data_IF_151695597152
#
_entry.id   IF_151695597152
#
_cell.length_a   1.000
_cell.length_b   1.000
_cell.length_c   1.000
_cell.angle_alpha   90.00
_cell.angle_beta   90.00
_cell.angle_gamma   90.00
#
_symmetry.space_group_name_H-M   'P 1'
#
loop_
_entity.id
_entity.type
_entity.pdbx_description
1 polymer ?
#
# COMPACT_ATOMS: atom_id res chain seq x y z
N UNK A 1 -14.57 -14.78 9.21
CA UNK A 1 -14.07 -13.87 10.74
C UNK A 1 -12.52 -13.50 10.72
N UNK A 2 -12.47 -12.94 11.46
CA UNK A 2 -11.44 -11.65 11.59
C UNK A 2 -10.41 -12.94 11.75
N UNK A 3 -9.33 -12.50 11.12
CA UNK A 3 -7.69 -13.13 11.09
C UNK A 3 -6.54 -12.35 11.62
N UNK A 4 -7.17 -11.22 11.13
CA UNK A 4 -5.77 -10.21 12.24
C UNK A 4 -7.02 -9.10 12.72
N UNK A 5 -6.96 -8.86 14.17
CA UNK A 5 -7.48 -7.82 14.85
C UNK A 5 -6.32 -7.23 15.71
N UNK A 6 -6.29 -5.73 15.61
CA UNK A 6 -5.51 -4.53 16.09
C UNK A 6 -6.81 -3.72 17.23
N UNK A 7 -6.18 -3.29 18.30
CA UNK A 7 -6.95 -2.69 19.34
C UNK A 7 -6.41 -1.80 19.91
N UNK A 8 -6.08 -0.29 19.15
CA UNK A 8 -5.71 0.78 20.26
C UNK A 8 -3.91 0.80 19.69
N UNK A 9 -3.80 -0.07 18.65
CA UNK A 9 -2.25 -0.31 18.70
C UNK A 9 -1.06 0.91 18.47
N UNK A 10 0.09 0.75 19.46
CA UNK A 10 0.34 1.90 19.57
C UNK A 10 2.18 1.61 19.64
N UNK A 11 2.87 2.55 19.14
CA UNK A 11 4.06 2.54 18.67
C UNK A 11 4.96 3.39 18.74
N UNK A 12 5.65 3.87 19.56
CA UNK A 12 6.87 5.24 20.25
C UNK A 12 8.17 4.84 19.89
N UNK A 13 8.36 6.10 19.21
CA UNK A 13 10.26 5.92 19.22
C UNK A 13 10.90 7.13 19.63
N UNK A 14 11.45 7.05 20.59
CA UNK A 14 12.67 7.86 21.11
C UNK A 14 13.92 8.01 20.14
N UNK A 15 13.99 9.43 19.41
CA UNK A 15 14.98 9.85 18.42
C UNK A 15 15.31 11.22 19.18
N UNK A 16 17.08 11.05 18.94
CA UNK A 16 18.00 12.12 19.25
C UNK A 16 17.83 13.14 18.32
N UNK A 17 17.44 14.33 18.83
CA UNK A 17 17.92 15.43 18.11
C UNK A 17 19.19 15.64 17.93
N UNK A 18 19.49 15.96 16.41
CA UNK A 18 20.65 16.19 16.18
C UNK A 18 21.25 17.62 16.20
N UNK A 19 21.58 18.63 17.30
CA UNK A 19 22.15 19.84 17.38
C UNK A 19 22.86 19.79 16.25
N UNK A 20 23.16 21.13 15.13
CA UNK A 20 23.90 21.81 13.81
C UNK A 20 25.09 22.19 14.66
N UNK A 21 26.46 21.78 14.26
CA UNK A 21 27.29 22.20 14.85
C UNK A 21 28.45 21.52 15.37
N UNK A 22 29.42 21.92 15.80
CA UNK A 22 30.58 20.96 16.46
C UNK A 22 30.38 21.02 18.29
N UNK A 23 29.60 22.15 18.08
CA UNK A 23 29.55 22.88 19.72
C UNK A 23 27.90 21.93 20.30
N UNK A 24 26.75 21.52 19.61
CA UNK A 24 26.01 20.54 19.32
C UNK A 24 26.17 19.63 19.37
N UNK A 25 27.38 18.97 18.71
CA UNK A 25 28.07 17.41 18.99
C UNK A 25 27.99 17.17 20.55
N UNK A 26 28.96 17.79 21.07
CA UNK A 26 29.78 17.78 22.33
C UNK A 26 28.61 17.75 23.39
N UNK A 27 27.92 18.96 22.89
CA UNK A 27 26.28 18.91 24.16
C UNK A 27 25.27 17.99 23.88
N UNK A 28 25.46 17.27 22.90
CA UNK A 28 24.12 15.93 22.93
C UNK A 28 24.97 14.79 23.36
N UNK A 29 26.49 14.64 23.77
CA UNK A 29 27.10 13.66 24.73
C UNK A 29 26.66 13.78 25.38
N UNK A 30 26.53 14.91 26.56
CA UNK A 30 26.40 14.85 27.94
C UNK A 30 24.65 15.33 28.41
N UNK A 31 24.09 15.60 27.02
CA UNK A 31 22.27 16.31 27.34
C UNK A 31 21.48 15.67 26.01
N UNK A 32 21.31 14.71 25.67
CA UNK A 32 20.67 14.32 24.75
C UNK A 32 19.21 14.88 25.06
N UNK A 33 18.85 15.91 23.42
CA UNK A 33 17.68 15.81 23.64
C UNK A 33 16.81 15.01 22.64
N UNK A 34 15.99 13.94 23.42
CA UNK A 34 14.95 13.42 22.88
C UNK A 34 13.70 13.80 22.45
N UNK A 35 13.47 13.42 21.29
CA UNK A 35 12.23 13.57 20.61
C UNK A 35 10.83 12.41 20.87
N UNK A 36 9.72 12.31 21.09
CA UNK A 36 9.23 11.00 21.03
C UNK A 36 8.12 11.17 19.38
N UNK A 37 8.41 10.30 18.84
CA UNK A 37 8.18 9.86 17.41
C UNK A 37 6.85 9.15 17.54
N UNK A 38 5.67 9.20 17.65
CA UNK A 38 4.55 8.33 17.57
C UNK A 38 4.24 8.09 16.44
N UNK A 39 4.82 6.89 15.90
CA UNK A 39 4.75 6.07 14.51
C UNK A 39 3.54 5.34 14.29
N UNK A 40 2.91 5.01 15.35
CA UNK A 40 1.64 4.08 15.36
C UNK A 40 1.27 4.73 16.56
N UNK A 41 -0.35 5.34 16.47
CA UNK A 41 -1.10 6.00 17.87
C UNK A 41 -2.66 5.79 17.73
N UNK A 42 -2.93 4.53 18.69
CA UNK A 42 -4.23 3.74 18.75
C UNK A 42 -4.56 3.61 17.83
N UNK A 43 -4.19 2.63 16.69
CA UNK A 43 -4.58 2.30 15.83
C UNK A 43 -5.67 0.65 15.84
N UNK A 44 -6.91 0.83 15.59
CA UNK A 44 -7.68 -0.07 15.82
C UNK A 44 -8.30 -0.82 14.46
N UNK A 45 -7.99 -1.92 13.91
CA UNK A 45 -8.60 -2.58 12.72
C UNK A 45 -8.63 -3.70 12.59
N UNK A 46 -9.29 -4.71 11.86
CA UNK A 46 -9.70 -5.96 12.07
C UNK A 46 -9.69 -6.33 10.29
N UNK A 47 -9.05 -7.94 10.01
CA UNK A 47 -9.04 -8.02 8.23
C UNK A 47 -9.96 -9.27 8.29
N UNK A 48 -10.67 -9.64 7.75
CA UNK A 48 -11.55 -10.99 7.47
C UNK A 48 -10.34 -11.64 6.16
N UNK A 49 -10.68 -13.32 7.03
CA UNK A 49 -10.25 -14.47 6.31
C UNK A 49 -10.22 -14.67 4.85
N UNK A 50 -9.55 -14.63 4.29
CA UNK A 50 -9.54 -14.44 2.41
C UNK A 50 -9.62 -12.90 1.56
N UNK A 51 -9.67 -11.90 2.86
CA UNK A 51 -9.68 -10.75 2.23
C UNK A 51 -8.35 -9.99 1.63
N UNK A 52 -8.72 -9.14 0.85
CA UNK A 52 -6.96 -8.69 0.52
C UNK A 52 -7.44 -7.17 0.77
N UNK A 53 -6.66 -6.55 2.01
CA UNK A 53 -6.63 -5.34 2.38
C UNK A 53 -5.91 -4.04 1.95
N UNK A 54 -5.72 -2.97 1.81
CA UNK A 54 -4.79 -1.68 1.63
C UNK A 54 -4.73 -1.19 2.47
N UNK A 55 -3.41 -1.14 2.84
CA UNK A 55 -3.25 -0.43 4.13
C UNK A 55 -1.96 0.69 3.73
N UNK A 56 -2.97 2.24 3.39
CA UNK A 56 -2.06 2.65 2.89
C UNK A 56 -1.99 4.17 3.39
N UNK A 57 -0.75 5.12 3.14
CA UNK A 57 -0.63 6.39 3.86
C UNK A 57 0.95 6.70 3.28
N UNK A 58 1.17 8.49 3.38
CA UNK A 58 2.62 8.91 3.13
C UNK A 58 3.41 7.76 3.76
N UNK A 59 4.48 8.18 3.50
CA UNK A 59 6.06 8.11 3.72
C UNK A 59 6.02 8.48 5.36
N UNK A 60 6.16 7.60 5.95
CA UNK A 60 6.31 8.26 7.56
C UNK A 60 5.05 7.47 8.17
N UNK A 61 4.43 7.62 7.71
CA UNK A 61 2.04 7.04 8.23
C UNK A 61 2.67 5.67 8.92
N UNK A 62 3.27 5.52 9.17
CA UNK A 62 3.59 4.04 10.26
C UNK A 62 3.37 2.70 9.88
N UNK A 63 3.05 2.71 7.93
CA UNK A 63 2.60 1.34 7.52
C UNK A 63 3.56 0.22 8.00
N UNK A 64 5.21 0.29 7.38
CA UNK A 64 5.62 -0.80 8.19
C UNK A 64 6.12 -0.76 9.86
N UNK A 65 5.93 -0.04 10.29
CA UNK A 65 6.06 -0.22 11.49
C UNK A 65 4.47 -1.00 12.05
N UNK A 66 3.54 -1.28 11.59
CA UNK A 66 2.18 -1.77 11.46
C UNK A 66 2.66 -3.06 11.52
N UNK A 67 2.76 -3.61 10.17
CA UNK A 67 3.27 -4.85 9.55
C UNK A 67 4.13 -5.19 10.17
N UNK A 68 5.27 -4.31 10.81
CA UNK A 68 6.44 -5.57 11.84
C UNK A 68 5.83 -5.62 13.57
N UNK A 69 4.63 -4.77 13.93
CA UNK A 69 3.81 -5.18 15.04
C UNK A 69 3.00 -6.69 14.48
N UNK A 70 2.44 -6.72 13.59
CA UNK A 70 1.28 -7.82 12.87
C UNK A 70 2.25 -9.01 12.69
N UNK A 71 3.54 -8.78 12.65
CA UNK A 71 4.62 -10.30 12.52
C UNK A 71 5.34 -10.35 13.56
N UNK A 72 5.03 -9.75 14.81
CA UNK A 72 5.86 -10.17 15.50
C UNK A 72 7.57 -9.49 15.83
N UNK A 73 7.41 -8.88 14.69
CA UNK A 73 9.35 -8.15 14.24
C UNK A 73 9.23 -7.38 15.53
N UNK A 74 8.42 -6.42 15.92
CA UNK A 74 8.07 -5.14 16.91
C UNK A 74 7.64 -5.31 17.42
N UNK A 75 7.60 -5.03 19.32
CA UNK A 75 6.79 -5.47 19.81
C UNK A 75 6.01 -3.78 20.42
N UNK A 76 4.57 -3.69 20.19
CA UNK A 76 4.16 -2.74 20.71
C UNK A 76 4.40 -2.29 21.97
N UNK A 77 4.30 -0.76 22.13
CA UNK A 77 3.96 0.14 23.94
C UNK A 77 2.45 0.16 23.84
N UNK A 78 1.68 -0.25 23.60
CA UNK A 78 0.38 -0.10 24.00
C UNK A 78 -0.76 -1.04 22.78
N UNK A 79 -2.04 -0.98 23.55
CA UNK A 79 -2.64 -2.23 22.99
C UNK A 79 -2.69 -3.44 22.83
N UNK A 80 -3.59 -4.20 21.99
CA UNK A 80 -3.84 -5.02 21.64
C UNK A 80 -3.56 -5.78 20.27
N UNK A 81 -2.70 -6.98 19.88
CA UNK A 81 -2.73 -7.33 18.43
C UNK A 81 -2.85 -9.08 18.31
N UNK A 82 -3.81 -9.30 17.41
CA UNK A 82 -3.70 -10.89 17.30
C UNK A 82 -3.75 -11.15 15.72
N UNK A 83 -2.78 -12.17 15.56
CA UNK A 83 -3.05 -12.11 14.08
C UNK A 83 -3.39 -13.96 13.93
N UNK A 84 -4.59 -14.47 13.58
CA UNK A 84 -4.63 -16.05 13.65
C UNK A 84 -5.26 -16.34 14.92
N UNK A 85 -5.52 -15.07 15.61
CA UNK A 85 -5.93 -15.85 17.44
C UNK A 85 -4.65 -15.84 17.94
N UNK A 86 -3.50 -15.51 17.53
CA UNK A 86 -2.26 -15.76 17.95
C UNK A 86 -1.73 -14.30 18.40
N UNK A 87 -1.21 -14.18 19.62
CA UNK A 87 -0.18 -12.94 19.89
C UNK A 87 0.91 -13.01 19.44
N UNK A 88 1.59 -11.98 18.74
CA UNK A 88 2.47 -12.16 17.40
C UNK A 88 3.85 -11.78 18.85
N UNK A 89 3.70 -10.95 20.06
CA UNK A 89 4.51 -11.42 20.73
C UNK A 89 4.72 -12.30 21.72
N UNK A 90 3.54 -12.44 22.56
CA UNK A 90 4.10 -14.09 23.32
C UNK A 90 4.52 -15.33 22.72
N UNK A 91 3.82 -15.45 21.18
CA UNK A 91 3.98 -16.56 20.07
C UNK A 91 4.51 -16.48 18.57
N UNK A 92 5.64 -15.89 18.82
CA UNK A 92 6.20 -15.21 17.58
C UNK A 92 6.64 -16.88 16.72
N UNK A 93 7.11 -17.52 17.28
CA UNK A 93 7.31 -18.69 16.42
C UNK A 93 6.15 -19.58 16.20
N UNK A 94 5.23 -19.72 16.78
CA UNK A 94 4.19 -20.19 16.33
C UNK A 94 3.43 -19.34 15.03
N UNK A 95 3.19 -18.16 15.37
CA UNK A 95 2.77 -17.22 14.26
C UNK A 95 3.85 -17.41 13.05
N UNK A 96 4.84 -17.02 13.47
CA UNK A 96 5.74 -17.23 11.70
C UNK A 96 5.46 -18.56 10.86
N UNK A 97 5.21 -19.72 11.34
CA UNK A 97 4.96 -21.00 10.94
C UNK A 97 3.56 -20.65 9.85
N UNK A 98 2.54 -19.68 10.00
CA UNK A 98 1.21 -19.33 9.99
C UNK A 98 1.35 -18.12 8.54
N UNK A 99 2.39 -17.60 8.48
CA UNK A 99 2.10 -16.11 8.26
C UNK A 99 3.22 -16.13 6.88
N UNK A 100 2.84 -15.42 5.50
CA UNK A 100 4.40 -15.21 4.86
C UNK A 100 4.55 -13.33 4.72
N UNK A 101 5.81 -13.33 4.61
CA UNK A 101 6.04 -11.77 4.96
C UNK A 101 7.04 -11.80 3.34
N UNK A 102 6.46 -10.27 2.40
CA UNK A 102 7.47 -10.06 1.75
C UNK A 102 7.75 -8.18 1.58
N UNK A 103 8.98 -7.89 2.08
CA UNK A 103 9.60 -6.43 2.34
C UNK A 103 10.23 -6.49 0.91
N UNK A 104 9.47 -5.08 0.21
CA UNK A 104 9.54 -4.97 -1.11
C UNK A 104 11.06 -3.96 -1.14
N UNK A 105 11.63 -3.76 -0.16
CA UNK A 105 12.84 -2.68 0.02
C UNK A 105 14.02 -3.70 0.43
N UNK A 106 14.03 -5.03 1.01
CA UNK A 106 14.94 -5.98 1.28
C UNK A 106 14.75 -7.45 1.03
N UNK A 107 15.81 -7.75 0.38
CA UNK A 107 16.14 -8.75 -0.53
C UNK A 107 16.21 -10.01 0.72
N UNK A 108 14.93 -11.20 0.51
CA UNK A 108 14.86 -12.39 1.21
C UNK A 108 15.54 -13.38 0.68
N UNK A 109 15.66 -13.79 -0.44
CA UNK A 109 16.38 -14.72 -1.02
C UNK A 109 18.00 -14.54 -1.10
N UNK A 110 18.96 -15.77 -1.09
CA UNK A 110 19.98 -15.80 -0.81
C UNK A 110 20.60 -15.54 -2.28
N UNK A 111 21.04 -14.50 -3.27
CA UNK A 111 21.21 -14.06 -3.91
C UNK A 111 22.64 -14.75 -4.64
N UNK A 112 23.36 -15.57 -4.30
CA UNK A 112 24.20 -16.45 -4.67
C UNK A 112 24.00 -17.72 -5.27
N UNK A 113 22.70 -18.34 -4.56
CA UNK A 113 21.66 -19.54 -4.75
C UNK A 113 20.55 -19.33 -5.80
N UNK A 114 20.27 -20.05 -6.45
CA UNK A 114 19.15 -20.64 -7.10
C UNK A 114 18.01 -19.89 -6.49
N UNK A 115 16.10 -19.79 -7.25
CA UNK A 115 15.40 -19.75 -6.66
C UNK A 115 14.95 -21.48 -6.30
N UNK A 116 14.86 -22.03 -7.13
CA UNK A 116 14.67 -23.63 -6.66
C UNK A 116 15.57 -23.91 -4.48
N UNK A 117 16.90 -24.01 -5.44
CA UNK A 117 17.43 -23.81 -3.75
C UNK A 117 17.10 -22.97 -2.37
N UNK A 118 16.76 -22.08 -2.52
CA UNK A 118 16.25 -20.91 -1.60
C UNK A 118 14.71 -21.55 -1.24
N UNK A 119 14.21 -21.88 -2.06
CA UNK A 119 12.82 -22.69 -1.96
C UNK A 119 12.85 -24.06 -1.33
N UNK A 120 13.89 -24.63 -1.82
CA UNK A 120 14.05 -26.30 -0.57
C UNK A 120 15.00 -25.56 0.78
N UNK A 121 15.64 -24.73 1.04
CA UNK A 121 16.21 -24.03 2.00
C UNK A 121 15.02 -23.71 2.95
N UNK A 122 13.67 -22.89 2.63
CA UNK A 122 12.61 -22.28 2.86
C UNK A 122 12.23 -23.43 3.57
N UNK A 123 11.73 -24.54 2.57
CA UNK A 123 10.92 -25.61 2.82
C UNK A 123 11.89 -26.83 4.14
N UNK A 124 12.83 -26.42 4.59
CA UNK A 124 13.60 -27.13 5.67
C UNK A 124 13.62 -26.49 6.50
N UNK A 125 13.21 -25.01 6.65
CA UNK A 125 13.32 -23.94 7.85
C UNK A 125 11.79 -24.53 8.42
N UNK A 126 10.72 -24.22 7.69
CA UNK A 126 9.83 -24.79 7.81
C UNK A 126 9.21 -25.83 8.04
N UNK A 127 10.46 -27.17 8.34
CA UNK A 127 9.84 -28.56 8.59
C UNK A 127 9.40 -29.45 7.64
N UNK A 128 9.21 -28.95 6.33
CA UNK A 128 8.74 -29.97 5.25
C UNK A 128 9.15 -30.43 4.90
N UNK A 129 8.58 -32.07 4.03
CA UNK A 129 9.44 -33.10 4.03
C UNK A 129 10.29 -32.62 2.44
N UNK A 130 11.16 -33.70 2.37
CA UNK A 130 11.61 -33.43 0.93
C UNK A 130 10.54 -33.47 -0.04
N UNK A 131 10.11 -34.15 -0.29
CA UNK A 131 8.52 -34.44 -1.55
C UNK A 131 7.66 -33.21 -1.30
N UNK A 132 7.11 -33.19 -0.23
CA UNK A 132 5.80 -32.01 -0.07
C UNK A 132 7.17 -30.77 -0.43
N UNK A 133 7.93 -30.55 -0.06
CA UNK A 133 8.56 -29.31 -0.75
C UNK A 133 8.76 -29.75 -2.48
N UNK A 134 9.56 -30.75 -2.90
CA UNK A 134 9.34 -30.69 -4.49
C UNK A 134 8.27 -30.62 -5.53
N UNK A 135 6.83 -30.94 -4.33
CA UNK A 135 5.17 -30.93 -4.97
C UNK A 135 5.02 -29.44 -4.60
N UNK A 136 5.49 -28.61 -3.62
CA UNK A 136 5.41 -27.19 -3.41
C UNK A 136 5.70 -26.16 -4.55
N UNK A 137 7.07 -26.41 -5.05
CA UNK A 137 7.69 -25.72 -5.14
C UNK A 137 7.27 -25.97 -6.96
N UNK A 138 7.12 -27.10 -7.66
CA UNK A 138 6.30 -27.35 -8.78
C UNK A 138 5.08 -26.71 -9.21
N UNK A 139 4.45 -26.69 -8.14
CA UNK A 139 2.90 -25.79 -8.17
C UNK A 139 3.23 -24.05 -8.16
N UNK A 140 3.67 -23.57 -7.08
CA UNK A 140 4.33 -22.49 -6.75
C UNK A 140 5.02 -22.10 -8.61
N UNK A 141 5.82 -23.16 -9.19
CA UNK A 141 6.82 -22.52 -10.14
C UNK A 141 5.77 -22.57 -11.37
N UNK A 142 4.84 -23.59 -11.42
CA UNK A 142 3.36 -23.22 -12.40
C UNK A 142 2.73 -22.18 -11.96
N UNK A 143 2.32 -21.41 -10.72
CA UNK A 143 1.50 -20.49 -10.91
C UNK A 143 2.20 -19.23 -10.62
N UNK A 144 3.38 -18.85 -10.57
CA UNK A 144 4.38 -18.04 -10.47
C UNK A 144 5.43 -17.58 -11.86
N UNK A 145 5.20 -18.80 -12.59
CA UNK A 145 5.95 -18.94 -14.12
C UNK A 145 7.16 -18.40 -14.22
N UNK A 146 7.78 -19.56 -13.03
CA UNK A 146 9.48 -19.41 -12.86
C UNK A 146 10.07 -20.53 -13.98
N UNK A 147 9.83 -21.12 -14.67
CA UNK A 147 10.24 -22.38 -15.29
C UNK A 147 11.49 -21.96 -16.02
N UNK A 148 11.59 -20.77 -17.05
CA UNK A 148 12.65 -20.32 -17.18
C UNK A 148 13.69 -19.52 -16.42
N UNK A 149 13.90 -19.18 -15.50
CA UNK A 149 14.46 -18.90 -14.38
C UNK A 149 14.92 -19.27 -13.67
N UNK A 150 13.77 -20.50 -12.79
CA UNK A 150 14.33 -21.14 -11.60
C UNK A 150 15.37 -21.76 -10.70
N UNK A 151 16.26 -22.04 -12.12
CA UNK A 151 17.30 -22.75 -11.78
C UNK A 151 18.68 -21.41 -12.29
N UNK A 152 18.48 -20.21 -12.54
CA UNK A 152 19.76 -19.10 -12.29
C UNK A 152 19.72 -18.31 -10.97
N UNK A 153 21.03 -18.44 -10.55
CA UNK A 153 21.56 -17.64 -9.67
C UNK A 153 20.38 -16.35 -9.43
N UNK A 154 19.81 -16.01 -8.44
CA UNK A 154 18.84 -15.19 -7.99
C UNK A 154 19.70 -13.58 -7.98
N UNK A 155 20.62 -13.13 -8.06
CA UNK A 155 21.58 -12.03 -8.27
C UNK A 155 21.59 -11.78 -10.15
N UNK A 156 21.32 -12.47 -11.12
CA UNK A 156 21.26 -12.38 -12.10
C UNK A 156 19.82 -12.26 -12.79
N UNK A 157 18.99 -12.37 -11.97
CA UNK A 157 17.51 -12.21 -12.21
C UNK A 157 17.14 -10.96 -12.35
N UNK A 158 16.20 -10.70 -13.07
CA UNK A 158 15.35 -9.05 -13.27
C UNK A 158 14.50 -8.68 -12.04
N UNK A 159 14.83 -7.35 -11.60
CA UNK A 159 13.95 -6.97 -10.25
C UNK A 159 12.29 -7.85 -10.27
N UNK A 160 11.70 -7.74 -11.47
CA UNK A 160 10.41 -8.41 -11.75
C UNK A 160 10.69 -9.87 -11.36
N UNK A 161 11.40 -10.77 -12.06
CA UNK A 161 11.67 -12.04 -12.04
C UNK A 161 12.49 -12.32 -9.83
N UNK A 162 12.63 -11.38 -9.81
CA UNK A 162 13.29 -11.18 -8.11
C UNK A 162 11.97 -11.62 -7.53
N UNK A 163 11.07 -10.34 -7.37
CA UNK A 163 9.94 -10.00 -6.74
C UNK A 163 8.83 -11.64 -6.81
N UNK A 164 9.04 -12.21 -7.92
CA UNK A 164 7.87 -13.28 -8.07
C UNK A 164 8.70 -14.32 -7.55
N UNK A 165 10.03 -14.14 -7.49
CA UNK A 165 10.50 -15.66 -6.86
C UNK A 165 11.02 -15.48 -5.11
N UNK A 166 10.52 -13.87 -4.83
CA UNK A 166 10.50 -13.72 -3.23
C UNK A 166 8.64 -14.15 -2.96
N UNK A 167 7.81 -13.59 -3.68
CA UNK A 167 6.68 -13.66 -3.44
C UNK A 167 6.30 -15.21 -3.24
N UNK A 168 6.64 -16.28 -4.01
CA UNK A 168 7.29 -17.43 -4.44
C UNK A 168 6.96 -18.02 -2.61
N UNK A 169 8.85 -17.50 -2.57
CA UNK A 169 9.21 -18.52 -1.36
C UNK A 169 8.54 -18.39 -0.06
N UNK A 170 8.17 -16.56 0.24
CA UNK A 170 7.11 -16.60 1.05
C UNK A 170 5.73 -17.55 1.67
N UNK A 171 5.32 -18.11 0.34
CA UNK A 171 4.34 -19.24 0.20
C UNK A 171 4.72 -20.87 0.64
N UNK A 172 5.93 -20.99 0.35
CA UNK A 172 5.90 -22.28 0.37
C UNK A 172 5.93 -23.28 1.21
N UNK A 173 5.56 -22.88 2.60
CA UNK A 173 5.11 -23.41 4.15
C UNK A 173 3.20 -22.88 4.17
N UNK A 174 2.53 -22.45 3.13
CA UNK A 174 1.56 -22.46 2.61
C UNK A 174 0.86 -21.38 3.80
N UNK A 175 1.53 -20.03 4.09
CA UNK A 175 0.72 -19.34 4.92
C UNK A 175 -1.01 -18.71 4.71
N UNK A 176 -1.69 -19.06 5.96
CA UNK A 176 -2.88 -18.32 6.05
C UNK A 176 -3.11 -16.73 5.77
N UNK A 177 -1.87 -16.26 6.05
CA UNK A 177 -1.71 -13.83 5.69
C UNK A 177 -0.46 -13.97 5.10
N UNK A 178 -0.63 -13.71 4.26
CA UNK A 178 0.06 -12.73 3.43
C UNK A 178 1.01 -11.44 3.96
N UNK A 179 1.82 -10.50 4.00
CA UNK A 179 2.10 -9.17 4.55
C UNK A 179 3.22 -9.29 3.23
N UNK A 180 2.26 -7.76 2.42
CA UNK A 180 3.10 -7.65 1.35
C UNK A 180 3.59 -6.32 1.72
N UNK A 181 4.63 -5.56 1.88
CA UNK A 181 5.14 -4.11 1.86
C UNK A 181 5.68 -3.88 0.81
N UNK A 182 5.13 -2.85 0.02
CA UNK A 182 5.22 -1.92 -1.38
C UNK A 182 5.93 -3.53 -2.36
N UNK A 183 5.16 -4.40 -2.90
CA UNK A 183 5.82 -4.89 -3.38
C UNK A 183 6.20 -4.91 -5.27
N UNK A 184 5.32 -3.74 -5.50
CA UNK A 184 5.39 -3.10 -6.67
C UNK A 184 7.04 -2.24 -6.60
N UNK A 185 6.83 -1.65 -5.74
CA UNK A 185 7.90 -0.82 -6.16
C UNK A 185 9.41 -0.46 -6.91
N UNK A 186 9.76 0.28 -7.28
CA UNK A 186 10.83 0.47 -8.58
C UNK A 186 10.49 -0.60 -10.22
N UNK A 187 9.41 -1.05 -10.18
CA UNK A 187 8.84 -1.64 -11.00
C UNK A 187 8.52 -0.87 -12.36
N UNK A 188 8.82 -1.46 -13.35
CA UNK A 188 7.88 -0.68 -14.55
C UNK A 188 6.39 -1.12 -15.10
N UNK A 189 5.47 -0.69 -15.55
CA UNK A 189 4.09 -0.48 -15.80
C UNK A 189 3.58 -2.11 -15.73
N UNK A 190 4.47 -2.82 -17.32
CA UNK A 190 3.99 -3.92 -17.44
C UNK A 190 4.26 -5.17 -16.39
N UNK A 191 5.60 -4.82 -15.56
CA UNK A 191 5.77 -5.98 -14.50
C UNK A 191 4.63 -6.07 -13.33
N UNK A 192 4.72 -4.64 -13.12
CA UNK A 192 3.30 -4.25 -11.61
C UNK A 192 2.68 -5.04 -12.38
N UNK A 193 1.65 -4.66 -13.60
CA UNK A 193 0.58 -5.92 -13.92
C UNK A 193 0.58 -7.28 -13.78
N UNK A 194 2.12 -7.62 -14.33
CA UNK A 194 1.95 -9.10 -14.16
C UNK A 194 1.91 -9.56 -12.67
N UNK A 195 2.47 -8.79 -11.53
CA UNK A 195 2.40 -9.30 -10.67
C UNK A 195 1.09 -8.57 -9.68
N UNK A 196 0.71 -7.74 -9.81
CA UNK A 196 -1.07 -7.70 -9.76
C UNK A 196 -1.55 -8.66 -9.58
N UNK A 197 -2.24 -9.39 -11.29
CA UNK A 197 -2.21 -10.84 -11.63
C UNK A 197 -1.83 -11.92 -10.85
N UNK A 198 -0.71 -11.95 -10.90
CA UNK A 198 -0.20 -13.37 -9.58
C UNK A 198 -0.72 -13.17 -8.34
N UNK A 199 -0.62 -12.05 -7.75
CA UNK A 199 -1.24 -11.94 -6.83
C UNK A 199 -2.78 -11.62 -6.47
N UNK A 200 -3.49 -11.67 -7.22
CA UNK A 200 -5.09 -12.04 -7.34
C UNK A 200 -5.28 -13.49 -7.89
N UNK A 201 -4.39 -14.39 -8.62
CA UNK A 201 -4.58 -15.61 -8.92
C UNK A 201 -4.09 -16.14 -7.63
N UNK A 202 -3.18 -16.00 -6.85
CA UNK A 202 -2.74 -17.01 -5.37
C UNK A 202 -3.72 -16.22 -4.79
N UNK A 203 -4.53 -15.43 -4.10
CA UNK A 203 -5.38 -15.32 -3.68
C UNK A 203 -6.53 -16.02 -3.48
N UNK A 204 -7.24 -16.39 -4.82
CA UNK A 204 -8.77 -16.48 -5.15
C UNK A 204 -7.99 -18.39 -5.23
N UNK A 205 -6.92 -18.82 -5.91
CA UNK A 205 -6.26 -20.18 -5.28
C UNK A 205 -5.77 -20.90 -4.24
N UNK A 206 -5.18 -20.40 -3.58
CA UNK A 206 -4.89 -20.36 -2.41
C UNK A 206 -5.72 -20.01 -1.13
N UNK A 207 -6.75 -18.98 -1.24
CA UNK A 207 -7.42 -18.56 -0.49
C UNK A 207 -6.75 -17.87 1.16
N UNK A 208 -5.68 -17.58 0.70
CA UNK A 208 -4.54 -16.45 0.95
C UNK A 208 -5.30 -15.18 1.41
N UNK A 209 -4.98 -14.49 2.74
CA UNK A 209 -5.06 -13.67 3.35
C UNK A 209 -4.31 -12.42 2.74
N UNK A 210 -4.86 -11.14 2.57
CA UNK A 210 -3.12 -10.68 2.27
C UNK A 210 -3.70 -8.78 2.47
N UNK A 211 -2.54 -8.48 3.44
CA UNK A 211 -2.33 -7.34 3.81
C UNK A 211 -0.76 -6.58 2.96
N UNK A 212 -1.47 -5.70 2.36
CA UNK A 212 -1.00 -4.79 1.04
C UNK A 212 -0.50 -3.38 1.71
N UNK A 213 0.39 -3.09 1.87
CA UNK A 213 0.76 -1.67 1.65
C UNK A 213 1.15 -1.22 0.38
N UNK A 214 1.05 -0.29 -0.07
CA UNK A 214 1.41 0.79 -1.34
C UNK A 214 1.14 1.95 -1.57
N UNK A 215 2.35 2.68 -2.14
CA UNK A 215 2.01 4.34 -2.58
C UNK A 215 1.16 4.18 -4.31
N UNK A 216 1.40 3.12 -4.56
CA UNK A 216 0.97 2.61 -6.18
C UNK A 216 -0.73 2.86 -6.09
N UNK A 217 -1.56 3.73 -6.25
CA UNK A 217 -3.03 3.79 -6.64
C UNK A 217 -3.54 2.31 -7.64
N UNK A 218 -2.83 1.88 -8.77
CA UNK A 218 -2.95 1.04 -9.92
C UNK A 218 -3.28 -0.12 -8.85
N UNK A 219 -2.18 -0.50 -7.54
CA UNK A 219 -1.88 -1.51 -7.31
C UNK A 219 -3.74 -1.42 -6.03
N UNK A 220 -3.51 -0.51 -5.95
CA UNK A 220 -4.93 -0.38 -4.58
C UNK A 220 -6.17 -0.97 -5.10
N UNK A 221 -6.12 -0.36 -6.63
CA UNK A 221 -7.20 -0.05 -7.11
C UNK A 221 -8.03 -1.37 -7.68
N UNK A 222 -6.61 -2.30 -8.47
CA UNK A 222 -7.03 -3.76 -9.16
C UNK A 222 -7.18 -4.59 -7.56
N UNK A 223 -6.51 -4.46 -7.18
CA UNK A 223 -5.86 -5.83 -6.12
C UNK A 223 -7.14 -5.59 -4.90
N UNK A 224 -7.62 -4.78 -4.25
CA UNK A 224 -8.21 -4.19 -2.91
C UNK A 224 -9.79 -4.12 -3.04
N UNK A 225 -10.40 -4.42 -2.18
CA UNK A 225 -11.76 -4.06 -1.99
C UNK A 225 -11.62 -3.51 -0.65
N UNK A 226 -10.86 -3.62 0.02
CA UNK A 226 -11.19 -2.45 1.40
C UNK A 226 -9.50 -1.94 1.24
N UNK A 227 -10.07 -0.36 1.78
CA UNK A 227 -8.62 0.28 2.30
C UNK A 227 -8.82 1.12 3.41
N UNK A 228 -7.63 0.97 4.12
CA UNK A 228 -7.28 1.65 5.34
C UNK A 228 -6.34 2.81 4.99
N UNK A 229 -6.82 4.03 5.33
CA UNK A 229 -6.05 5.14 5.00
C UNK A 229 -5.39 5.65 6.45
N UNK A 230 -3.92 5.34 6.65
CA UNK A 230 -2.92 5.85 7.84
C UNK A 230 -2.75 7.38 7.44
N UNK A 231 -2.62 8.09 8.60
CA UNK A 231 -1.48 9.37 8.33
C UNK A 231 -1.17 9.64 9.97
N UNK A 232 -0.11 9.79 9.94
CA UNK A 232 0.53 10.64 11.07
C UNK A 232 0.56 9.67 11.98
N UNK A 233 0.53 8.26 11.95
CA UNK A 233 0.40 7.31 13.28
C UNK A 233 -1.02 6.62 13.17
N UNK A 234 -1.96 7.63 12.76
CA UNK A 234 -3.48 7.39 12.75
C UNK A 234 -4.33 6.74 12.01
N UNK A 235 -5.25 6.38 11.83
CA UNK A 235 -6.10 5.48 11.04
C UNK A 235 -7.10 7.12 10.60
N UNK A 236 -7.38 7.59 9.58
CA UNK A 236 -7.86 8.46 8.80
C UNK A 236 -9.58 8.07 8.10
N UNK A 237 -8.67 6.61 7.60
CA UNK A 237 -10.12 6.34 7.13
C UNK A 237 -10.21 4.72 6.72
N UNK A 238 -11.08 3.89 7.04
CA UNK A 238 -11.60 2.98 6.89
C UNK A 238 -12.67 2.30 6.21
N UNK A 239 -12.66 2.13 4.90
CA UNK A 239 -13.90 1.80 4.01
C UNK A 239 -13.37 1.18 2.72
N UNK A 240 -14.78 0.89 2.42
CA UNK A 240 -14.46 -0.05 0.71
C UNK A 240 -14.26 0.60 -0.09
N UNK A 241 -13.61 0.12 -1.25
CA UNK A 241 -12.83 0.86 -2.33
C UNK A 241 -14.24 1.99 -3.45
N UNK A 242 -15.52 0.47 -3.22
CA UNK A 242 -16.40 1.15 -3.87
C UNK A 242 -17.47 2.48 -3.15
N UNK A 243 -17.79 1.97 -1.62
CA UNK A 243 -18.10 3.53 -0.82
C UNK A 243 -16.81 4.72 -0.49
N UNK A 244 -16.30 4.26 -1.09
CA UNK A 244 -14.86 5.32 -1.17
C UNK A 244 -15.17 6.27 -2.50
N UNK A 245 -15.31 5.52 -3.83
CA UNK A 245 -15.38 5.72 -5.07
C UNK A 245 -16.77 6.53 -5.21
N UNK A 246 -18.07 5.80 -4.72
CA UNK A 246 -19.61 6.33 -4.54
C UNK A 246 -19.26 7.60 -4.54
N UNK A 247 -19.15 7.94 -2.81
CA UNK A 247 -18.93 9.36 -2.32
C UNK A 247 -18.53 10.29 -3.80
N UNK A 248 -17.38 9.99 -4.08
CA UNK A 248 -16.84 10.97 -5.15
C UNK A 248 -17.44 10.86 -6.46
N UNK A 249 -18.33 10.09 -6.55
CA UNK A 249 -18.91 9.68 -8.16
C UNK A 249 -19.45 11.42 -8.54
N UNK A 250 -19.97 11.95 -7.68
CA UNK A 250 -20.98 13.35 -7.91
C UNK A 250 -19.64 14.23 -8.04
N UNK A 251 -18.61 14.22 -8.31
CA UNK A 251 -17.42 15.16 -8.64
C UNK A 251 -17.06 14.44 -9.65
N UNK A 252 -16.80 15.42 -10.82
CA UNK A 252 -16.14 15.12 -12.71
C UNK A 252 -15.03 15.99 -12.43
N UNK A 253 -13.90 15.50 -13.44
CA UNK A 253 -13.05 16.49 -13.93
C UNK A 253 -13.61 16.21 -15.45
N UNK A 254 -13.34 17.64 -15.72
CA UNK A 254 -13.85 18.77 -17.23
C UNK A 254 -12.82 19.42 -17.52
N UNK A 255 -11.95 18.38 -18.49
CA UNK A 255 -10.68 19.76 -19.23
C UNK A 255 -11.21 20.18 -19.95
N UNK A 256 -10.97 21.07 -20.53
CA UNK A 256 -11.47 21.66 -21.86
C UNK A 256 -10.03 22.66 -22.32
N UNK A 257 -9.92 22.42 -24.02
CA UNK A 257 -9.33 22.99 -25.01
C UNK A 257 -10.52 24.45 -25.47
N UNK A 258 -9.91 25.54 -25.38
CA UNK A 258 -10.75 26.94 -25.87
C UNK A 258 -10.10 27.20 -26.99
N UNK A 259 -10.34 27.65 -27.96
CA UNK A 259 -9.77 28.20 -29.51
C UNK A 259 -9.08 29.43 -28.61
N UNK A 260 -9.76 30.45 -27.89
CA UNK A 260 -9.26 31.84 -27.16
C UNK A 260 -8.86 31.45 -25.82
N UNK A 261 -8.19 32.54 -25.49
CA UNK A 261 -7.88 32.45 -23.80
C UNK A 261 -9.10 33.16 -23.33
N UNK A 262 -10.06 32.73 -22.82
CA UNK A 262 -11.45 33.09 -21.73
C UNK A 262 -11.43 33.02 -20.47
N UNK A 263 -11.90 33.92 -20.10
CA UNK A 263 -12.30 33.82 -18.06
C UNK A 263 -13.11 33.13 -18.24
N UNK A 264 -13.59 32.15 -17.00
CA UNK A 264 -14.09 31.36 -16.71
C UNK A 264 -14.99 31.94 -15.47
N UNK A 265 -16.44 32.66 -15.67
CA UNK A 265 -16.44 33.25 -14.49
C UNK A 265 -16.94 32.33 -12.94
N UNK A 266 -16.81 32.80 -11.95
CA UNK A 266 -17.13 31.24 -10.86
C UNK A 266 -18.35 31.26 -10.81
N UNK A 267 -18.50 30.51 -10.80
CA UNK A 267 -19.80 29.91 -10.89
C UNK A 267 -20.05 28.13 -9.16
N UNK A 268 -21.00 28.48 -8.83
CA UNK A 268 -21.44 27.64 -7.37
C UNK A 268 -21.30 25.73 -7.85
N UNK A 269 -20.61 25.16 -7.33
CA UNK A 269 -20.46 23.38 -7.89
C UNK A 269 -19.39 23.54 -9.38
N UNK A 270 -18.32 24.65 -9.32
CA UNK A 270 -16.97 24.86 -10.12
C UNK A 270 -16.37 24.78 -9.36
N UNK A 271 -15.32 24.04 -9.64
CA UNK A 271 -14.01 24.50 -8.61
C UNK A 271 -12.46 24.65 -10.19
N UNK A 272 -11.97 25.89 -10.46
CA UNK A 272 -10.94 25.53 -11.46
C UNK A 272 -9.69 25.26 -10.06
N UNK A 273 -9.20 23.92 -10.82
CA UNK A 273 -7.99 23.08 -10.67
C UNK A 273 -6.64 23.53 -10.98
N UNK A 274 -7.17 23.97 -12.29
CA UNK A 274 -5.69 24.28 -13.35
C UNK A 274 -6.01 25.15 -14.25
N UNK A 275 -5.07 26.13 -14.99
CA UNK A 275 -5.65 26.74 -15.83
C UNK A 275 -4.06 27.09 -16.64
N UNK A 276 -4.23 26.80 -17.64
CA UNK A 276 -2.10 27.31 -18.59
C UNK A 276 -3.05 27.33 -20.12
N UNK A 277 -2.91 28.69 -20.51
CA UNK A 277 -3.42 29.20 -21.45
C UNK A 277 -4.88 28.97 -21.96
N UNK A 278 -4.87 28.44 -22.99
CA UNK A 278 -5.83 27.74 -23.62
C UNK A 278 -7.20 26.41 -22.88
N UNK A 279 -6.15 25.98 -22.12
CA UNK A 279 -6.37 24.65 -22.19
C UNK A 279 -6.77 24.83 -20.02
N UNK A 280 -8.00 24.21 -19.30
CA UNK A 280 -8.75 24.50 -18.53
C UNK A 280 -9.55 23.33 -18.16
N UNK A 281 -9.07 22.96 -16.58
CA UNK A 281 -9.63 21.71 -16.17
C UNK A 281 -10.02 22.22 -14.53
N UNK A 282 -11.23 21.73 -15.18
CA UNK A 282 -12.09 22.26 -13.01
C UNK A 282 -13.00 21.21 -13.25
N UNK A 283 -13.64 20.94 -12.01
CA UNK A 283 -13.81 20.16 -11.24
C UNK A 283 -15.40 20.73 -10.99
N UNK A 284 -16.40 20.07 -11.90
CA UNK A 284 -17.25 20.09 -11.45
C UNK A 284 -18.70 19.00 -10.26
N UNK A 285 -19.20 19.57 -9.27
CA UNK A 285 -20.25 18.68 -8.49
C UNK A 285 -21.60 18.68 -9.22
N UNK A 286 -21.72 17.37 -9.56
CA UNK A 286 -23.07 17.22 -10.36
C UNK A 286 -24.30 16.71 -9.47
N UNK A 287 -24.12 16.96 -7.82
CA UNK A 287 -24.41 16.79 -6.93
C UNK A 287 -25.44 18.38 -6.80
N UNK A 288 -24.46 19.36 -7.28
CA UNK A 288 -25.13 20.76 -7.49
C UNK A 288 -25.34 21.26 -8.79
N UNK A 289 -24.54 21.05 -9.78
CA UNK A 289 -24.96 21.64 -11.14
C UNK A 289 -25.12 20.36 -12.14
N UNK A 290 -26.05 20.40 -12.50
CA UNK A 290 -25.23 19.17 -14.09
C UNK A 290 -24.28 19.48 -15.04
N UNK A 291 -23.66 18.85 -15.41
CA UNK A 291 -22.73 18.90 -16.70
C UNK A 291 -22.76 19.83 -17.43
N UNK A 292 -24.20 19.26 -18.10
CA UNK A 292 -24.59 20.32 -19.09
C UNK A 292 -24.58 21.65 -18.94
N UNK A 293 -25.13 22.16 -17.71
CA UNK A 293 -24.60 23.21 -17.47
C UNK A 293 -23.47 23.99 -16.70
N UNK A 294 -22.56 23.21 -16.80
CA UNK A 294 -21.34 23.44 -16.52
C UNK A 294 -20.64 23.89 -18.13
N UNK A 295 -20.94 22.49 -19.18
CA UNK A 295 -20.08 23.02 -20.31
C UNK A 295 -20.92 24.43 -20.67
N UNK A 296 -22.05 24.58 -20.76
CA UNK A 296 -22.58 26.03 -21.29
C UNK A 296 -22.16 26.90 -20.81
N UNK A 297 -21.54 27.02 -19.69
CA UNK A 297 -20.97 27.91 -18.81
C UNK A 297 -19.61 28.85 -19.41
N UNK A 298 -19.07 27.40 -20.12
CA UNK A 298 -17.98 27.46 -20.85
C UNK A 298 -17.89 28.18 -22.40
N UNK A 299 -18.80 28.39 -22.53
CA UNK A 299 -18.73 29.23 -23.94
C UNK A 299 -18.88 27.99 -25.47
N UNK A 300 -19.48 27.22 -25.05
CA UNK A 300 -19.25 25.78 -25.85
C UNK A 300 -19.17 25.56 -28.13
N UNK A 301 -19.44 27.37 -28.03
CA UNK A 301 -19.18 27.72 -29.07
C UNK A 301 -17.49 27.95 -29.55
N UNK A 302 -16.93 27.61 -28.25
CA UNK A 302 -15.37 28.23 -28.27
C UNK A 302 -14.71 27.24 -27.73
N UNK A 303 -15.01 26.11 -27.85
CA UNK A 303 -14.84 24.64 -27.22
C UNK A 303 -13.98 23.78 -28.53
N UNK A 304 -12.65 23.93 -28.66
CA UNK A 304 -11.97 22.79 -29.50
C UNK A 304 -11.99 21.36 -29.03
N UNK A 305 -11.81 21.00 -27.98
CA UNK A 305 -11.90 19.79 -27.40
C UNK A 305 -12.38 19.60 -26.11
N UNK A 306 -12.98 18.40 -25.52
CA UNK A 306 -13.54 17.98 -24.33
C UNK A 306 -13.35 16.40 -23.66
N UNK A 307 -12.80 16.48 -22.60
CA UNK A 307 -12.36 15.60 -21.81
C UNK A 307 -13.64 15.63 -20.61
N UNK A 308 -14.23 14.46 -20.36
CA UNK A 308 -14.61 14.38 -18.81
C UNK A 308 -14.72 12.98 -18.35
N UNK A 309 -14.18 13.09 -16.96
CA UNK A 309 -13.64 11.70 -16.41
C UNK A 309 -14.06 11.78 -14.83
N UNK A 310 -14.07 11.05 -14.08
CA UNK A 310 -14.44 10.60 -12.56
C UNK A 310 -12.58 11.41 -12.08
N UNK A 311 -12.90 11.59 -10.97
CA UNK A 311 -12.17 12.35 -9.79
C UNK A 311 -11.20 10.90 -10.11
N UNK A 312 -9.57 10.86 -10.66
CA UNK A 312 -8.67 10.14 -10.01
C UNK A 312 -9.03 9.54 -8.77
N UNK A 313 -8.82 8.16 -8.32
CA UNK A 313 -8.57 7.98 -6.68
C UNK A 313 -7.05 8.79 -6.40
N UNK A 314 -6.20 8.80 -6.74
CA UNK A 314 -4.96 9.50 -6.41
C UNK A 314 -5.19 11.13 -5.51
N UNK A 315 -6.22 11.79 -6.21
CA UNK A 315 -6.62 13.24 -6.16
C UNK A 315 -7.48 12.48 -4.50
N UNK A 316 -8.26 11.65 -4.63
CA UNK A 316 -9.47 11.64 -3.73
C UNK A 316 -8.66 11.37 -2.49
N UNK A 317 -7.39 10.37 -2.38
CA UNK A 317 -6.15 10.06 -1.38
C UNK A 317 -5.84 11.17 -0.30
N UNK A 318 -4.80 12.28 -1.51
CA UNK A 318 -4.49 13.75 -1.40
C UNK A 318 -5.72 14.43 -1.04
N UNK A 319 -6.60 14.67 -1.08
CA UNK A 319 -7.96 15.46 -0.71
C UNK A 319 -7.80 14.96 0.87
N UNK A 320 -8.15 13.60 1.38
CA UNK A 320 -7.77 12.60 2.52
C UNK A 320 -7.06 13.79 3.16
N UNK A 321 -5.80 13.07 2.60
CA UNK A 321 -4.22 13.62 3.35
C UNK A 321 -4.63 15.07 3.75
N UNK A 322 -4.93 15.69 3.32
CA UNK A 322 -4.75 17.20 3.21
C UNK A 322 -5.69 18.03 4.26
N UNK A 323 -7.26 17.06 4.10
CA UNK A 323 -8.28 17.50 5.31
C UNK A 323 -7.48 17.58 6.82
N UNK A 324 -7.28 16.54 6.91
CA UNK A 324 -6.52 16.55 8.11
C UNK A 324 -5.38 17.11 9.07
N UNK A 325 -4.12 17.59 7.69
CA UNK A 325 -3.31 18.33 8.09
C UNK A 325 -3.80 19.49 8.15
N UNK A 326 -4.95 19.47 8.15
CA UNK A 326 -5.73 21.35 8.36
C UNK A 326 -6.41 21.37 10.37
N UNK A 327 -6.70 19.88 10.26
CA UNK A 327 -7.11 19.76 11.91
C UNK A 327 -6.50 20.25 12.93
N UNK A 328 -5.07 19.70 12.52
CA UNK A 328 -3.93 19.73 13.65
C UNK A 328 -2.94 21.25 13.66
N UNK A 329 -3.68 22.29 12.60
CA UNK A 329 -2.74 23.48 12.69
C UNK A 329 -3.96 24.88 13.51
N UNK A 330 -4.44 24.58 14.28
CA UNK A 330 -5.51 25.60 15.21
C UNK A 330 -4.98 25.77 16.45
#
# INVERSE_FOLDING_TARGET
MKVIEAEELSKHFLVKQKEKGMKGSIKAIFCPQTEEIKAVDKVSFGVEEGEVLAFIGPNGAGKSTTIKMLTGILYPDGGRVEVLGIDPVKKRKQLAYQIGTVFGQKEQLWTHLTPYDNFRFFGAIYDLSGGETEKRIAELADIFELADFINTPVRNLSLGQRIRCEIAASLIHKPKVLFLDEPTIGLDPVVKENIRMLIRQMNRELHTTIFLTSHDIGDIEKLCKRIVIVNSGQIVMDDSMEHLKYHYLNKKIVEVKLQEETELPPMEGITIRKRKGRHVRFEVDTSVMKINDALRSVDAEHVEDINISNIPLENIIMEIYQSEGRADGL
#
